data_IF_528628527473
#
_entry.id   IF_528628527473
#
_cell.length_a   1.000
_cell.length_b   1.000
_cell.length_c   1.000
_cell.angle_alpha   90.00
_cell.angle_beta   90.00
_cell.angle_gamma   90.00
#
_symmetry.space_group_name_H-M   'P 1'
#
loop_
_entity.id
_entity.type
_entity.pdbx_description
1 polymer ?
#
# COMPACT_ATOMS: atom_id res chain seq x y z
N UNK A 1 -28.93 -6.21 20.94
CA UNK A 1 -28.60 -7.40 21.86
C UNK A 1 -26.80 -7.04 22.21
N UNK A 2 -26.56 -7.20 23.66
CA UNK A 2 -25.11 -7.18 24.05
C UNK A 2 -23.94 -7.62 23.10
N UNK A 3 -23.06 -6.78 22.71
CA UNK A 3 -21.81 -7.54 22.28
C UNK A 3 -21.09 -8.02 22.85
N UNK A 4 -20.96 -9.59 22.79
CA UNK A 4 -19.83 -9.88 23.18
C UNK A 4 -18.59 -10.13 23.35
N UNK A 5 -17.90 -10.72 24.47
CA UNK A 5 -16.43 -10.06 24.74
C UNK A 5 -15.22 -10.60 23.74
N UNK A 6 -15.65 -11.65 22.79
CA UNK A 6 -14.83 -11.55 21.34
C UNK A 6 -14.82 -10.86 20.65
N UNK A 7 -16.39 -10.57 20.16
CA UNK A 7 -17.09 -9.18 19.24
C UNK A 7 -16.41 -7.93 19.74
N UNK A 8 -15.73 -7.54 20.57
CA UNK A 8 -15.50 -6.76 21.15
C UNK A 8 -13.83 -6.65 21.02
N UNK A 9 -13.24 -7.88 21.19
CA UNK A 9 -11.56 -8.02 20.95
C UNK A 9 -11.75 -7.62 19.77
N UNK A 10 -12.51 -8.50 18.66
CA UNK A 10 -12.26 -8.59 17.61
C UNK A 10 -12.27 -7.19 17.09
N UNK A 11 -13.55 -6.17 17.39
CA UNK A 11 -13.45 -4.79 16.79
C UNK A 11 -12.07 -4.00 17.28
N UNK A 12 -11.72 -4.21 18.28
CA UNK A 12 -10.31 -3.51 19.28
C UNK A 12 -9.52 -3.68 18.52
N UNK A 13 -9.47 -5.22 17.74
CA UNK A 13 -7.82 -5.93 16.98
C UNK A 13 -8.09 -4.83 15.71
N UNK A 14 -9.74 -5.31 14.78
CA UNK A 14 -9.70 -4.57 13.35
C UNK A 14 -9.50 -2.86 13.00
N UNK A 15 -9.37 -2.26 14.61
CA UNK A 15 -9.63 -0.77 14.30
C UNK A 15 -8.07 -0.50 14.42
N UNK A 16 -6.95 -1.37 15.25
CA UNK A 16 -6.27 -1.60 15.33
C UNK A 16 -5.00 -1.74 14.10
N UNK A 17 -5.74 -2.32 12.96
CA UNK A 17 -5.07 -2.92 12.29
C UNK A 17 -5.24 -2.34 11.08
N UNK A 18 -6.20 -1.85 11.04
CA UNK A 18 -6.87 -0.63 10.35
C UNK A 18 -6.07 0.73 9.87
N UNK A 19 -5.76 0.97 11.29
CA UNK A 19 -5.28 2.09 11.51
C UNK A 19 -3.69 2.09 10.94
N UNK A 20 -3.19 0.89 11.62
CA UNK A 20 -1.67 -0.01 11.00
C UNK A 20 -1.34 0.66 9.39
N UNK A 21 -2.57 -0.31 8.89
CA UNK A 21 -2.66 -0.28 7.32
C UNK A 21 -2.37 1.01 6.86
N UNK A 22 -3.50 1.84 6.99
CA UNK A 22 -3.54 3.39 6.86
C UNK A 22 -2.35 4.14 6.95
N UNK A 23 -1.53 3.61 8.39
CA UNK A 23 -0.45 4.23 8.36
C UNK A 23 0.91 3.75 7.68
N UNK A 24 0.75 2.70 7.19
CA UNK A 24 1.75 2.19 6.40
C UNK A 24 1.51 2.61 4.81
N UNK A 25 0.59 3.05 4.31
CA UNK A 25 -0.10 3.26 3.01
C UNK A 25 1.03 4.58 2.33
N UNK A 26 0.66 5.58 3.54
CA UNK A 26 0.88 6.69 3.26
C UNK A 26 2.68 6.81 3.88
N UNK A 27 2.93 5.98 4.50
CA UNK A 27 4.86 5.60 4.78
C UNK A 27 5.58 5.17 2.99
N UNK A 28 4.60 3.88 2.80
CA UNK A 28 5.05 3.48 1.37
C UNK A 28 4.75 4.55 0.56
N UNK A 29 3.49 5.01 0.45
CA UNK A 29 3.95 7.00 -0.55
C UNK A 29 5.09 7.63 -0.80
N UNK A 30 5.23 7.91 0.88
CA UNK A 30 6.07 9.47 0.66
C UNK A 30 7.48 8.32 0.75
N UNK A 31 7.53 7.27 0.77
CA UNK A 31 9.09 6.59 1.07
C UNK A 31 9.47 6.19 -0.34
N UNK A 32 8.33 5.61 -1.38
CA UNK A 32 8.50 5.39 -2.63
C UNK A 32 8.79 6.75 -3.70
N UNK A 33 8.05 8.05 -3.05
CA UNK A 33 8.03 9.33 -3.92
C UNK A 33 9.38 9.72 -3.75
N UNK A 34 10.10 9.34 -2.45
CA UNK A 34 11.41 9.74 -2.32
C UNK A 34 12.23 8.74 -3.17
N UNK A 35 12.79 7.74 -3.02
CA UNK A 35 12.99 7.26 -3.42
C UNK A 35 12.58 7.18 -5.34
N UNK A 36 11.84 7.10 -5.81
CA UNK A 36 11.75 7.43 -7.35
C UNK A 36 12.48 8.63 -7.83
N UNK A 37 12.15 9.81 -7.18
CA UNK A 37 12.87 11.36 -6.93
C UNK A 37 14.72 10.62 -7.08
N UNK A 38 15.09 10.10 -5.99
CA UNK A 38 16.70 10.08 -5.87
C UNK A 38 17.33 8.84 -6.74
N UNK A 39 16.18 8.05 -6.76
CA UNK A 39 17.23 6.98 -8.09
C UNK A 39 16.35 6.99 -9.41
N UNK A 40 15.94 8.08 -10.13
CA UNK A 40 15.65 8.33 -11.41
C UNK A 40 16.47 7.99 -12.36
N UNK A 41 17.81 8.46 -12.00
CA UNK A 41 19.22 8.04 -13.28
C UNK A 41 19.33 6.73 -12.31
N UNK A 42 19.55 6.09 -11.46
CA UNK A 42 19.58 4.57 -11.48
C UNK A 42 18.99 3.66 -11.75
N UNK A 43 19.64 1.99 -12.29
CA UNK A 43 18.75 1.09 -12.79
C UNK A 43 17.21 0.93 -12.15
N UNK A 44 17.56 0.95 -10.58
CA UNK A 44 16.55 0.38 -9.97
C UNK A 44 15.44 1.54 -9.92
N UNK A 45 15.84 2.99 -10.53
CA UNK A 45 14.74 4.00 -10.71
C UNK A 45 13.63 3.56 -11.19
N UNK A 46 13.56 2.72 -12.02
CA UNK A 46 12.16 2.16 -13.01
C UNK A 46 11.21 1.73 -12.42
N UNK A 47 11.67 0.81 -11.30
CA UNK A 47 11.49 -0.08 -10.13
C UNK A 47 10.27 0.78 -9.46
N UNK A 48 11.29 1.82 -8.51
CA UNK A 48 10.56 2.48 -7.39
C UNK A 48 9.56 3.92 -8.18
N UNK A 49 9.95 4.34 -9.64
CA UNK A 49 9.23 4.94 -9.88
C UNK A 49 7.36 3.93 -10.05
N UNK A 50 7.65 2.80 -10.61
CA UNK A 50 6.61 1.98 -10.89
C UNK A 50 5.72 1.89 -9.31
N UNK A 51 6.66 1.44 -8.58
CA UNK A 51 5.91 1.37 -6.92
C UNK A 51 5.43 2.84 -6.25
N UNK A 52 6.21 4.30 -6.83
CA UNK A 52 5.50 5.50 -6.57
C UNK A 52 4.14 5.50 -7.24
N UNK A 53 3.85 5.35 -8.54
CA UNK A 53 2.41 4.77 -9.21
C UNK A 53 1.73 4.33 -8.57
N UNK A 54 2.08 3.11 -8.43
CA UNK A 54 0.75 2.48 -7.62
C UNK A 54 0.02 3.21 -6.20
N UNK A 55 1.15 3.89 -5.35
CA UNK A 55 0.74 4.26 -3.88
C UNK A 55 0.33 5.39 -4.35
N UNK A 56 0.29 6.49 -5.91
CA UNK A 56 -0.40 7.64 -6.01
C UNK A 56 -1.58 7.09 -5.73
N UNK A 57 -2.18 6.13 -6.85
CA UNK A 57 -3.50 5.75 -7.29
C UNK A 57 -4.12 5.08 -5.85
N UNK A 58 -3.28 4.31 -5.55
CA UNK A 58 -3.73 3.64 -3.59
C UNK A 58 -4.39 4.85 -2.73
N UNK A 59 -3.70 5.68 -2.81
CA UNK A 59 -3.96 6.86 -1.87
C UNK A 59 -5.29 7.52 -2.11
N UNK A 60 -5.63 7.63 -3.58
CA UNK A 60 -7.12 7.98 -3.62
C UNK A 60 -8.13 6.99 -3.51
N UNK A 61 -8.23 5.48 -3.43
CA UNK A 61 -8.65 4.57 -2.96
C UNK A 61 -8.57 4.79 -1.95
N UNK A 62 -7.71 4.41 -0.82
CA UNK A 62 -7.98 4.41 0.74
C UNK A 62 -8.49 6.16 1.00
N UNK A 63 -8.79 7.00 0.66
CA UNK A 63 -9.62 8.46 0.94
C UNK A 63 -10.61 8.23 0.47
N UNK A 64 -11.08 7.45 -0.46
CA UNK A 64 -12.46 6.96 -0.80
C UNK A 64 -13.31 6.02 0.29
N UNK A 65 -12.47 5.15 0.26
CA UNK A 65 -13.06 4.01 1.73
C UNK A 65 -13.26 3.99 2.80
N UNK A 66 -11.85 5.14 3.09
CA UNK A 66 -11.95 5.72 5.11
C UNK A 66 -13.36 6.79 5.02
N UNK A 67 -13.65 7.24 3.92
CA UNK A 67 -15.31 7.80 4.41
C UNK A 67 -16.28 6.98 4.50
N UNK A 68 -16.50 5.21 3.71
CA UNK A 68 -17.10 4.62 3.47
C UNK A 68 -17.16 3.78 5.04
N UNK A 69 -15.99 3.76 5.64
CA UNK A 69 -15.31 2.48 6.44
C UNK A 69 -15.43 3.55 8.11
N UNK A 70 -16.06 5.09 7.94
CA UNK A 70 -16.83 6.05 8.67
C UNK A 70 -15.49 6.38 9.52
N UNK A 71 -14.15 5.77 9.12
CA UNK A 71 -12.98 6.47 9.65
C UNK A 71 -12.29 7.53 9.91
N UNK A 72 -12.64 8.22 10.37
CA UNK A 72 -12.26 9.63 11.36
C UNK A 72 -10.37 10.09 10.77
N UNK A 73 -9.75 9.48 9.62
CA UNK A 73 -8.27 9.62 9.46
C UNK A 73 -7.54 10.71 9.25
N UNK A 74 -7.36 11.57 10.27
CA UNK A 74 -7.14 13.39 10.30
C UNK A 74 -5.49 13.35 9.79
N UNK A 75 -5.68 14.58 8.63
CA UNK A 75 -4.21 14.94 7.84
C UNK A 75 -2.81 15.32 8.82
N UNK A 76 -2.89 15.16 9.97
CA UNK A 76 -1.16 15.48 10.58
C UNK A 76 -0.58 14.60 10.14
N UNK A 77 -0.67 12.97 9.47
CA UNK A 77 0.09 12.41 9.08
C UNK A 77 0.93 12.15 8.18
N UNK A 78 0.88 13.40 7.25
CA UNK A 78 1.68 14.34 6.23
C UNK A 78 3.03 14.93 7.29
N UNK A 79 2.90 15.07 8.12
CA UNK A 79 4.13 15.86 9.11
C UNK A 79 4.79 14.97 9.55
N UNK A 80 4.49 13.84 10.35
CA UNK A 80 4.37 12.32 11.38
C UNK A 80 5.58 11.79 10.42
N UNK A 81 4.87 11.76 8.70
CA UNK A 81 5.61 10.70 8.03
C UNK A 81 7.25 11.20 7.51
N UNK A 82 6.68 12.50 6.93
CA UNK A 82 7.43 13.13 6.58
C UNK A 82 9.15 13.38 7.35
N UNK A 83 9.32 12.83 8.59
CA UNK A 83 10.61 13.03 9.56
C UNK A 83 10.88 11.36 9.44
N UNK A 84 10.31 10.56 9.35
CA UNK A 84 10.83 8.80 9.27
C UNK A 84 11.37 8.55 7.60
N UNK A 85 10.41 9.00 6.77
CA UNK A 85 10.77 9.00 5.13
C UNK A 85 11.85 9.54 4.81
N UNK A 86 12.57 10.64 5.85
CA UNK A 86 13.74 11.28 5.52
C UNK A 86 14.42 10.53 6.09
N UNK A 87 14.73 9.65 6.87
CA UNK A 87 15.73 8.79 7.43
C UNK A 87 15.63 7.54 6.22
N UNK A 88 14.65 7.24 5.87
CA UNK A 88 14.89 6.31 4.79
C UNK A 88 15.74 6.52 3.82
N UNK A 89 16.28 7.81 3.25
CA UNK A 89 16.49 8.21 1.96
C UNK A 89 18.15 7.92 2.33
N UNK A 90 18.43 8.00 3.18
CA UNK A 90 19.92 7.53 3.46
C UNK A 90 20.22 6.59 3.05
N UNK A 91 19.27 5.50 3.38
CA UNK A 91 19.36 4.15 3.51
C UNK A 91 18.71 3.91 1.86
N UNK A 92 18.22 4.18 1.24
CA UNK A 92 17.67 3.85 0.05
C UNK A 92 18.02 3.38 -1.39
N UNK A 93 19.95 4.07 -1.35
CA UNK A 93 20.64 3.89 -2.14
C UNK A 93 21.17 2.56 -2.17
N UNK A 94 21.15 1.80 -1.09
CA UNK A 94 21.47 0.46 -0.48
C UNK A 94 19.88 -0.35 -0.69
N UNK A 95 18.83 -0.10 -1.18
CA UNK A 95 17.37 -1.20 -0.75
C UNK A 95 17.58 -2.22 -2.34
N UNK A 96 18.03 -3.31 -1.30
CA UNK A 96 17.85 -4.36 -2.78
C UNK A 96 16.44 -5.16 -2.58
N UNK A 97 16.16 -5.99 -3.84
CA UNK A 97 14.75 -6.34 -3.55
C UNK A 97 14.58 -7.43 -2.54
N UNK A 98 15.48 -8.19 -2.04
CA UNK A 98 15.70 -9.03 -0.46
C UNK A 98 15.06 -8.07 0.46
N UNK A 99 15.01 -6.66 0.43
CA UNK A 99 15.20 -6.54 1.53
C UNK A 99 13.22 -5.86 1.96
N UNK A 100 13.07 -5.57 0.54
CA UNK A 100 11.50 -5.30 0.17
C UNK A 100 10.90 -7.00 0.64
N UNK A 101 11.63 -7.80 0.24
CA UNK A 101 11.04 -9.00 -0.04
C UNK A 101 10.10 -9.58 1.74
N UNK A 102 11.73 -9.25 2.61
CA UNK A 102 11.86 -9.35 3.93
C UNK A 102 10.45 -9.00 5.08
N UNK A 103 9.98 -7.79 4.32
CA UNK A 103 9.44 -6.74 4.88
C UNK A 103 8.12 -7.06 4.30
N UNK A 104 7.45 -7.56 3.33
CA UNK A 104 6.32 -7.81 2.86
C UNK A 104 5.46 -9.02 3.05
N UNK A 105 6.84 -10.28 3.59
CA UNK A 105 6.21 -11.03 3.70
C UNK A 105 5.24 -11.76 4.74
N UNK A 106 6.08 -11.35 5.79
CA UNK A 106 5.24 -11.46 7.30
C UNK A 106 4.08 -10.77 7.19
N UNK A 107 3.74 -9.27 6.56
CA UNK A 107 2.89 -8.44 6.25
C UNK A 107 1.64 -8.89 6.10
N UNK A 108 1.81 -9.84 4.49
CA UNK A 108 0.92 -10.23 3.81
C UNK A 108 -0.69 -10.99 4.72
N UNK A 109 0.07 -11.67 6.08
CA UNK A 109 -0.88 -12.53 7.20
C UNK A 109 -1.94 -11.93 8.06
N UNK A 110 -1.15 -10.53 8.10
CA UNK A 110 -1.83 -9.45 9.26
C UNK A 110 -2.56 -8.44 7.82
N UNK A 111 -2.51 -8.10 6.63
CA UNK A 111 -3.42 -7.84 6.22
C UNK A 111 -4.71 -8.79 5.50
N UNK A 112 -4.30 -10.52 5.15
CA UNK A 112 -5.76 -11.38 5.33
C UNK A 112 -6.48 -11.58 6.75
N UNK A 113 -6.02 -11.40 8.03
CA UNK A 113 -6.90 -11.13 9.07
C UNK A 113 -7.26 -9.83 9.24
N UNK A 114 -7.21 -8.49 8.74
CA UNK A 114 -7.40 -7.41 8.83
C UNK A 114 -8.72 -7.41 7.80
N UNK A 115 -8.82 -7.98 6.54
CA UNK A 115 -9.91 -8.65 5.62
C UNK A 115 -10.71 -9.71 6.38
N UNK A 116 -10.44 -10.45 7.15
CA UNK A 116 -11.23 -11.35 7.73
C UNK A 116 -12.15 -11.06 8.90
N UNK A 117 -11.33 -9.84 9.32
CA UNK A 117 -12.33 -8.56 10.16
C UNK A 117 -13.09 -7.71 10.34
N UNK A 118 -13.12 -7.61 8.99
CA UNK A 118 -13.96 -6.44 8.30
C UNK A 118 -15.30 -7.01 8.12
N UNK A 119 -16.22 -5.90 7.92
CA UNK A 119 -17.70 -5.94 7.46
C UNK A 119 -17.74 -6.51 5.75
N UNK A 120 -18.65 -7.36 5.46
CA UNK A 120 -18.78 -7.92 4.40
C UNK A 120 -18.77 -6.85 3.65
N UNK A 121 -19.35 -6.01 3.30
CA UNK A 121 -19.70 -4.90 2.81
C UNK A 121 -18.44 -4.15 2.03
N UNK A 122 -17.05 -4.20 2.91
CA UNK A 122 -15.85 -3.60 2.21
C UNK A 122 -15.15 -4.66 1.95
N UNK A 123 -15.37 -5.95 2.06
CA UNK A 123 -14.66 -6.87 1.36
C UNK A 123 -13.83 -6.71 0.21
N UNK A 124 -14.58 -6.03 -0.37
CA UNK A 124 -13.49 -5.36 -2.29
C UNK A 124 -13.21 -4.34 -2.14
N UNK A 125 -12.61 -4.03 -0.57
CA UNK A 125 -11.51 -2.43 -0.46
C UNK A 125 -10.38 -3.84 0.40
N UNK A 126 -10.26 -4.30 0.96
CA UNK A 126 -9.77 -5.52 1.96
C UNK A 126 -8.94 -6.46 0.93
N UNK A 127 -9.43 -7.40 -0.23
CA UNK A 127 -9.57 -8.13 -1.23
C UNK A 127 -8.34 -6.83 -1.84
N UNK A 128 -8.65 -6.16 -2.06
CA UNK A 128 -7.61 -5.06 -2.82
C UNK A 128 -6.50 -5.04 -1.66
N UNK A 129 -6.52 -4.53 -0.89
CA UNK A 129 -5.37 -3.97 0.28
C UNK A 129 -4.72 -5.32 -0.18
N UNK A 130 -5.01 -6.73 -0.20
CA UNK A 130 -4.37 -7.94 0.06
C UNK A 130 -3.58 -7.63 -1.34
N UNK A 131 -4.20 -8.24 -2.34
CA UNK A 131 -3.94 -8.00 -3.59
C UNK A 131 -2.78 -7.27 -4.22
N UNK A 132 -2.70 -5.56 -3.86
CA UNK A 132 -1.94 -4.76 -3.57
C UNK A 132 -0.04 -5.17 -3.08
N UNK A 133 -0.57 -5.89 -1.77
CA UNK A 133 0.56 -6.31 -1.16
C UNK A 133 1.27 -7.41 -1.83
N UNK A 134 0.40 -8.37 -2.33
CA UNK A 134 0.66 -9.61 -3.41
C UNK A 134 1.67 -9.11 -4.64
N UNK A 135 1.03 -8.34 -4.96
CA UNK A 135 1.79 -7.70 -6.22
C UNK A 135 2.92 -7.23 -6.18
N UNK A 136 3.14 -6.56 -4.64
CA UNK A 136 4.17 -5.73 -3.98
C UNK A 136 5.22 -6.64 -4.17
N UNK A 137 4.76 -7.85 -3.52
CA UNK A 137 5.82 -9.19 -2.88
C UNK A 137 6.19 -9.79 -4.22
N UNK A 138 5.44 -10.24 -5.38
CA UNK A 138 5.98 -10.33 -6.64
C UNK A 138 7.04 -9.89 -7.34
N UNK A 139 6.29 -8.81 -7.85
CA UNK A 139 7.18 -7.51 -8.19
C UNK A 139 8.61 -7.43 -7.83
N UNK A 140 8.83 -7.56 -5.80
CA UNK A 140 10.46 -7.42 -5.56
C UNK A 140 11.16 -8.99 -5.83
N UNK A 141 10.08 -9.96 -5.72
CA UNK A 141 11.14 -11.85 -6.11
C UNK A 141 11.57 -11.10 -7.82
N UNK A 142 10.58 -11.15 -8.52
CA UNK A 142 11.10 -10.99 -10.17
C UNK A 142 11.67 -9.95 -10.25
N UNK A 143 12.04 -8.50 -9.32
CA UNK A 143 12.94 -7.49 -9.19
C UNK A 143 14.39 -8.40 -8.66
N UNK A 144 14.49 -9.28 -8.06
CA UNK A 144 15.68 -10.58 -7.29
C UNK A 144 16.02 -11.23 -8.68
N UNK A 145 15.21 -11.50 -9.34
CA UNK A 145 15.33 -12.96 -9.90
C UNK A 145 16.02 -12.57 -11.82
N UNK A 146 15.34 -11.06 -12.35
CA UNK A 146 14.92 -11.16 -13.27
C UNK A 146 15.50 -9.84 -13.69
N UNK A 147 16.02 -8.95 -12.69
CA UNK A 147 15.76 -7.42 -12.30
C UNK A 147 14.56 -6.31 -12.50
N UNK A 148 15.51 -5.36 -11.96
CA UNK A 148 14.75 -3.85 -11.72
C UNK A 148 13.21 -3.68 -12.40
N UNK A 149 13.89 -3.68 -13.90
CA UNK A 149 12.70 -3.57 -15.07
C UNK A 149 11.73 -4.53 -14.98
N UNK A 150 11.94 -5.91 -15.06
CA UNK A 150 10.98 -6.71 -15.00
C UNK A 150 9.92 -6.68 -13.31
N UNK A 151 10.42 -6.84 -12.32
CA UNK A 151 9.69 -5.84 -11.33
C UNK A 151 8.54 -4.91 -11.53
N UNK A 152 9.29 -3.71 -12.33
CA UNK A 152 8.40 -2.81 -12.25
C UNK A 152 7.29 -3.06 -12.82
N UNK A 153 7.72 -4.02 -14.38
CA UNK A 153 6.31 -4.37 -15.45
C UNK A 153 5.03 -5.21 -14.41
N UNK A 154 5.24 -6.25 -13.23
CA UNK A 154 4.05 -6.28 -12.38
C UNK A 154 3.45 -5.18 -12.09
N UNK A 155 4.19 -4.21 -11.49
CA UNK A 155 3.71 -3.37 -10.92
C UNK A 155 2.45 -2.30 -11.36
N UNK A 156 3.20 -1.97 -13.10
CA UNK A 156 2.42 -1.63 -14.08
C UNK A 156 1.43 -2.55 -14.14
N UNK A 157 1.49 -3.82 -14.22
CA UNK A 157 0.26 -4.63 -14.69
C UNK A 157 -0.66 -4.52 -13.63
N UNK A 158 -0.42 -4.27 -12.30
CA UNK A 158 -1.68 -4.71 -11.67
C UNK A 158 -1.85 -3.27 -11.45
N UNK A 159 -1.28 -2.23 -11.67
CA UNK A 159 -2.44 -0.80 -11.73
C UNK A 159 -3.50 -0.78 -13.45
N UNK A 160 -2.62 -1.20 -14.41
CA UNK A 160 -3.60 -1.34 -15.54
C UNK A 160 -4.38 -2.50 -15.47
N UNK A 161 -4.21 -3.61 -14.90
CA UNK A 161 -5.66 -4.91 -14.31
C UNK A 161 -6.65 -4.55 -13.73
N UNK A 162 -6.43 -3.71 -12.78
CA UNK A 162 -6.97 -3.97 -11.06
C UNK A 162 -8.40 -2.73 -11.81
N UNK A 163 -9.71 -3.11 -11.72
CA UNK A 163 -10.86 -2.46 -11.48
C UNK A 163 -11.05 -1.21 -10.73
N UNK A 164 -10.67 -1.34 -9.19
CA UNK A 164 -10.64 -0.30 -8.27
C UNK A 164 -9.94 0.75 -8.46
N UNK A 165 -8.88 0.49 -9.67
CA UNK A 165 -7.58 1.52 -9.95
C UNK A 165 -7.91 2.11 -10.83
N UNK A 166 -9.13 1.26 -12.08
CA UNK A 166 -9.27 1.93 -13.18
C UNK A 166 -10.35 3.04 -13.16
N UNK A 167 -11.37 2.45 -12.05
CA UNK A 167 -12.29 3.71 -11.89
C UNK A 167 -11.95 5.01 -10.88
N UNK A 168 -10.80 4.84 -10.39
CA UNK A 168 -10.02 5.75 -9.75
C UNK A 168 -9.23 6.44 -10.66
N UNK A 169 -8.66 6.02 -11.79
CA UNK A 169 -7.98 6.75 -12.63
C UNK A 169 -8.86 7.82 -14.00
N UNK A 170 -9.93 7.24 -14.33
CA UNK A 170 -10.71 7.49 -15.37
C UNK A 170 -11.31 8.67 -14.03
N UNK A 171 -10.98 10.32 -14.70
CA UNK A 171 -11.84 11.33 -14.44
C UNK A 171 -13.06 10.63 -14.86
N UNK A 172 -14.11 11.42 -13.89
CA UNK A 172 -15.41 11.45 -13.13
C UNK A 172 -15.49 12.67 -14.54
N UNK A 173 -15.96 12.11 -16.24
CA UNK A 173 -16.13 12.92 -17.27
C UNK A 173 -17.55 13.79 -16.72
N UNK A 174 -17.31 14.93 -17.18
CA UNK A 174 -18.38 15.94 -16.78
C UNK A 174 -20.15 15.79 -17.60
N UNK A 175 -20.62 14.82 -16.43
CA UNK A 175 -22.16 15.23 -16.92
C UNK A 175 -22.79 16.46 -16.44
#
# INVERSE_FOLDING_TARGET
MPISATEAEDQTLYMKRLKYEFDNRTFAYLSMKKAAHVLKDDPAGVFYQAYYDLEVVNQDIYKRNAISLNFDYKANWFTRFRGHAAGLATHLVTFRPESLIKVIVPYIPKLEQLRDLADPQHQQFFDHVVAQEQAQLQASQIAKEEGWAQGAKVLRGFVDGNELIKTVATPVGDQ
#
